data_IF_653065737067
#
_entry.id   IF_653065737067
#
_cell.length_a   1.000
_cell.length_b   1.000
_cell.length_c   1.000
_cell.angle_alpha   90.00
_cell.angle_beta   90.00
_cell.angle_gamma   90.00
#
_symmetry.space_group_name_H-M   'P 1'
#
loop_
_entity.id
_entity.type
_entity.pdbx_description
1 polymer ?
#
# COMPACT_ATOMS: atom_id res chain seq x y z
N UNK A 1 2.07 -10.23 -12.50
CA UNK A 1 2.53 -10.37 -11.19
C UNK A 1 1.60 -9.26 -10.08
N UNK A 2 1.01 -10.64 -8.91
CA UNK A 2 0.10 -10.07 -7.66
C UNK A 2 0.95 -9.69 -6.82
N UNK A 3 1.13 -8.17 -6.01
CA UNK A 3 2.01 -7.78 -5.02
C UNK A 3 1.35 -7.50 -3.73
N UNK A 4 1.40 -8.13 -2.86
CA UNK A 4 0.78 -6.96 -1.31
C UNK A 4 2.15 -6.03 -1.20
N UNK A 5 1.27 -4.66 -1.01
CA UNK A 5 2.17 -3.72 -0.59
C UNK A 5 1.42 -3.29 1.23
N UNK A 6 2.89 -2.70 1.62
CA UNK A 6 3.01 -2.80 3.17
C UNK A 6 2.51 -1.08 3.42
N UNK A 7 2.48 -0.75 4.43
CA UNK A 7 2.63 0.56 4.89
C UNK A 7 3.77 1.49 4.50
N UNK A 8 4.72 0.76 5.40
CA UNK A 8 6.50 1.37 4.92
C UNK A 8 6.63 1.23 3.59
N UNK A 9 6.34 0.66 2.78
CA UNK A 9 6.68 1.04 1.22
C UNK A 9 6.29 2.07 0.61
N UNK A 10 4.81 1.88 1.24
CA UNK A 10 4.08 3.33 0.29
C UNK A 10 4.46 4.76 1.13
N UNK A 11 5.30 4.87 2.24
CA UNK A 11 5.27 5.89 3.26
C UNK A 11 6.86 6.22 2.67
N UNK A 12 7.74 5.25 2.22
CA UNK A 12 9.09 5.75 1.45
C UNK A 12 8.42 5.63 -0.03
N UNK A 13 7.91 5.48 -0.68
CA UNK A 13 7.52 5.56 -2.04
C UNK A 13 7.24 7.23 -1.94
N UNK A 14 6.20 7.75 -1.49
CA UNK A 14 6.10 9.40 -0.85
C UNK A 14 6.94 10.32 -0.48
N UNK A 15 7.80 9.43 0.35
CA UNK A 15 9.17 10.14 1.11
C UNK A 15 9.90 10.65 -0.22
N UNK A 16 10.41 9.83 -0.84
CA UNK A 16 11.36 9.93 -2.19
C UNK A 16 11.14 10.70 -3.12
N UNK A 17 9.17 10.88 -3.30
CA UNK A 17 8.50 11.24 -4.12
C UNK A 17 9.05 10.89 -5.75
N UNK A 18 9.31 9.10 -5.76
CA UNK A 18 9.11 8.35 -6.81
C UNK A 18 8.41 7.65 -6.86
N UNK A 19 8.10 7.01 -7.94
CA UNK A 19 7.23 5.64 -8.02
C UNK A 19 7.84 4.03 -8.37
N UNK A 20 8.26 3.95 -6.92
CA UNK A 20 8.64 2.81 -6.77
C UNK A 20 8.02 1.59 -7.50
N UNK A 21 6.91 1.45 -7.41
CA UNK A 21 6.14 0.32 -8.07
C UNK A 21 6.79 0.27 -9.73
N UNK A 22 7.06 1.33 -10.54
CA UNK A 22 6.98 1.12 -11.86
C UNK A 22 8.65 1.31 -11.99
N UNK A 23 8.93 1.55 -10.76
CA UNK A 23 10.71 1.15 -11.11
C UNK A 23 10.98 -0.25 -10.40
N UNK A 24 10.11 -0.97 -9.82
CA UNK A 24 10.13 -2.44 -9.74
C UNK A 24 9.50 -3.49 -11.07
N UNK A 25 8.63 -2.52 -11.41
CA UNK A 25 8.42 -2.98 -12.73
C UNK A 25 8.96 -3.22 -13.79
N UNK A 26 10.42 -1.96 -14.06
CA UNK A 26 10.98 -1.88 -15.06
C UNK A 26 12.41 -2.98 -14.79
N UNK A 27 12.87 -3.27 -13.56
CA UNK A 27 13.62 -4.18 -13.11
C UNK A 27 12.78 -5.44 -13.32
N UNK A 28 11.91 -5.73 -13.41
CA UNK A 28 11.09 -7.55 -13.10
C UNK A 28 11.04 -7.77 -14.77
N UNK A 29 10.96 -6.39 -15.61
CA UNK A 29 10.49 -7.11 -16.86
C UNK A 29 9.12 -7.09 -17.29
N UNK A 30 7.60 -7.21 -15.59
CA UNK A 30 6.54 -7.57 -15.67
C UNK A 30 5.68 -6.15 -14.79
N UNK A 31 4.88 -6.39 -15.21
CA UNK A 31 3.25 -5.20 -14.64
C UNK A 31 3.26 -5.99 -12.87
N UNK A 32 3.15 -5.26 -12.06
CA UNK A 32 2.70 -5.27 -10.68
C UNK A 32 1.31 -5.20 -10.50
N UNK A 33 0.44 -6.21 -10.08
CA UNK A 33 -0.91 -5.55 -9.91
C UNK A 33 -1.02 -5.80 -8.27
N UNK A 34 -0.95 -4.35 -7.80
CA UNK A 34 -0.68 -4.27 -6.44
C UNK A 34 -1.75 -4.51 -5.58
N UNK A 35 -1.76 -5.33 -4.46
CA UNK A 35 -2.89 -5.47 -3.31
C UNK A 35 -2.70 -4.60 -2.23
N UNK A 36 -3.45 -4.28 -1.22
CA UNK A 36 -3.27 -3.94 -0.35
C UNK A 36 -4.05 -4.20 1.28
N UNK A 37 -4.17 -4.86 2.14
CA UNK A 37 -4.74 -5.30 3.14
C UNK A 37 -5.55 -4.21 3.49
N UNK A 38 -6.66 -4.00 3.72
CA UNK A 38 -7.77 -3.17 4.72
C UNK A 38 -7.51 -2.49 5.86
N UNK A 39 -6.73 -3.34 6.77
CA UNK A 39 -6.02 -3.08 7.94
C UNK A 39 -4.91 -2.13 7.89
N UNK A 40 -4.27 -2.40 6.76
CA UNK A 40 -3.02 -1.21 6.67
C UNK A 40 -3.76 0.09 5.96
N UNK A 41 -4.77 -0.11 5.57
CA UNK A 41 -5.45 1.55 5.16
C UNK A 41 -6.02 1.94 6.01
N UNK A 42 -6.85 1.11 7.64
CA UNK A 42 -7.28 1.76 8.52
C UNK A 42 -5.63 2.29 9.72
N UNK A 43 -4.43 1.55 9.20
CA UNK A 43 -3.59 2.22 9.97
C UNK A 43 -3.27 3.80 9.75
N UNK A 44 -3.08 3.47 8.10
CA UNK A 44 -2.51 4.39 7.76
C UNK A 44 -3.63 6.08 7.93
N UNK A 45 -4.82 5.86 8.12
CA UNK A 45 -5.64 6.66 8.64
C UNK A 45 -5.95 7.11 9.59
N UNK A 46 -5.54 6.44 10.81
CA UNK A 46 -4.53 7.02 11.92
C UNK A 46 -3.82 7.82 12.11
N UNK A 47 -2.34 7.48 11.45
CA UNK A 47 -1.51 7.77 11.35
C UNK A 47 -1.72 9.52 10.59
N UNK A 48 -2.56 9.72 9.84
CA UNK A 48 -2.74 11.04 8.62
C UNK A 48 -3.75 11.88 9.73
N UNK A 49 -4.61 11.35 10.54
CA UNK A 49 -5.29 12.26 11.39
C UNK A 49 -4.11 12.60 12.31
N UNK A 50 -3.17 12.37 12.92
CA UNK A 50 -1.83 13.04 13.50
C UNK A 50 -1.37 14.49 12.98
N UNK A 51 -0.74 15.17 13.73
CA UNK A 51 0.05 16.56 12.99
C UNK A 51 1.53 15.95 12.65
N UNK A 52 2.29 16.74 11.94
CA UNK A 52 3.52 16.92 11.40
C UNK A 52 4.01 15.79 10.39
N UNK A 53 5.13 15.82 9.96
CA UNK A 53 6.04 15.50 8.76
C UNK A 53 4.92 13.68 8.36
N UNK A 54 5.01 12.71 9.35
CA UNK A 54 4.34 11.53 9.31
C UNK A 54 3.16 11.71 9.03
N UNK A 55 2.45 12.64 9.29
CA UNK A 55 0.73 12.47 8.70
C UNK A 55 0.43 12.67 7.64
N UNK A 56 1.29 14.06 6.95
CA UNK A 56 1.30 14.42 5.52
C UNK A 56 1.43 13.24 4.79
N UNK A 57 3.06 13.02 4.87
CA UNK A 57 3.11 11.42 4.47
C UNK A 57 2.06 10.30 4.20
N UNK A 58 1.23 10.35 5.40
CA UNK A 58 0.43 9.17 5.06
C UNK A 58 -0.76 9.60 4.58
N UNK A 59 -0.93 10.61 4.44
CA UNK A 59 -2.10 11.37 3.96
C UNK A 59 -1.86 11.10 2.22
N UNK A 60 -0.95 11.34 1.96
CA UNK A 60 -0.33 11.21 0.08
C UNK A 60 -0.34 9.54 0.32
N UNK A 61 0.22 9.04 1.17
CA UNK A 61 0.26 7.15 0.90
C UNK A 61 -1.12 7.04 0.79
N UNK A 62 -2.40 7.42 1.90
CA UNK A 62 -3.17 6.84 1.52
C UNK A 62 -4.25 6.92 0.00
N UNK A 63 -3.89 7.82 -0.60
CA UNK A 63 -4.26 8.31 -1.94
C UNK A 63 -3.83 7.03 -2.96
N UNK A 64 -2.31 6.95 -2.43
CA UNK A 64 -1.88 5.87 -3.48
C UNK A 64 -2.53 4.47 -3.36
N UNK A 65 -3.33 4.34 -2.18
CA UNK A 65 -4.01 3.21 -1.79
C UNK A 65 -5.55 2.55 -2.55
N UNK A 66 -5.64 4.29 -3.20
CA UNK A 66 -6.84 4.31 -4.16
C UNK A 66 -6.64 3.44 -5.51
N UNK A 67 -5.82 3.33 -5.66
CA UNK A 67 -5.08 3.29 -6.79
C UNK A 67 -4.88 1.40 -6.88
N UNK A 68 -5.22 0.55 -5.52
CA UNK A 68 -4.92 -0.86 -5.55
C UNK A 68 -6.02 -1.75 -5.42
N UNK A 69 -5.67 -2.73 -5.34
CA UNK A 69 -6.98 -3.79 -5.08
C UNK A 69 -6.99 -4.08 -3.25
N UNK A 70 -7.65 -3.83 -2.44
CA UNK A 70 -7.87 -4.11 -1.56
C UNK A 70 -8.91 -5.33 -1.45
N UNK A 71 -7.92 -6.07 -0.32
CA UNK A 71 -8.51 -7.36 0.32
C UNK A 71 -8.14 -7.22 1.88
N UNK A 72 -9.20 -8.26 2.03
CA UNK A 72 -9.54 -8.58 3.50
C UNK A 72 -7.99 -10.09 3.96
N UNK A 73 -7.93 -9.53 4.97
CA UNK A 73 -6.99 -10.91 5.76
C UNK A 73 -7.89 -11.45 6.16
N UNK A 74 -8.68 -13.13 5.83
CA UNK A 74 -9.17 -14.05 6.56
C UNK A 74 -8.19 -14.89 6.88
N UNK A 75 -8.36 -14.94 8.64
CA UNK A 75 -7.15 -15.94 9.78
C UNK A 75 -7.74 -17.56 9.46
N UNK A 76 -8.83 -17.78 8.66
CA UNK A 76 -9.09 -19.35 8.18
C UNK A 76 -9.76 -19.42 6.83
N UNK A 77 -8.43 -19.99 5.72
CA UNK A 77 -9.34 -20.49 4.91
C UNK A 77 -10.95 -21.13 4.64
N UNK A 78 -12.13 -20.72 4.68
CA UNK A 78 -13.36 -21.53 4.17
C UNK A 78 -12.80 -22.69 3.96
N UNK A 79 -12.91 -23.55 4.38
CA UNK A 79 -12.29 -25.14 4.40
C UNK A 79 -13.34 -25.95 3.03
N UNK A 80 -14.19 -24.93 2.49
CA UNK A 80 -15.90 -25.46 1.51
C UNK A 80 -15.06 -24.57 0.09
N UNK A 81 -14.24 -25.12 -0.83
CA UNK A 81 -13.81 -24.96 -1.82
C UNK A 81 -13.88 -26.04 -2.78
#
# INVERSE_FOLDING_TARGET
MKVLIDTSLLMLTVEQGRDLIRSAENILGEVIEPYILEDIVDELEKIAKRRGKKANLATVALKLTEKMSKIKYIKKLPVDL
#
